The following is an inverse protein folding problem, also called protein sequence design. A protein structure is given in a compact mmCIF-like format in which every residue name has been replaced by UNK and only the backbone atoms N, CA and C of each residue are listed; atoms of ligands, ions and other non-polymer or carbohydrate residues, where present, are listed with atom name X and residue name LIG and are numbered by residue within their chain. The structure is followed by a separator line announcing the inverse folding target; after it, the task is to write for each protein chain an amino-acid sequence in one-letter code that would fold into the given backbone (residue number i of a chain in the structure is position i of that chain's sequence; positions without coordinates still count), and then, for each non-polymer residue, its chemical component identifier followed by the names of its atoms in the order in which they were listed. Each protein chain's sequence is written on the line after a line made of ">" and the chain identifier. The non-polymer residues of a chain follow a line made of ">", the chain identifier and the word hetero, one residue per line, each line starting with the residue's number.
data_IF_110018086216
#
_entry.id   IF_110018086216
#
_cell.length_a   1.000
_cell.length_b   1.000
_cell.length_c   1.000
_cell.angle_alpha   90.00
_cell.angle_beta   90.00
_cell.angle_gamma   90.00
#
_symmetry.space_group_name_H-M   'P 1'
#
loop_
_entity.id
_entity.type
_entity.pdbx_description
1 polymer ?
#
# COMPACT_ATOMS: atom_id res chain seq x y z
N UNK A 1 66.87 5.34 -101.88
CA UNK A 1 68.26 4.83 -102.73
C UNK A 1 67.90 4.90 -103.81
N UNK A 2 67.94 5.23 -105.10
CA UNK A 2 67.36 4.79 -106.67
C UNK A 2 68.76 4.05 -107.11
N UNK A 3 68.85 2.66 -106.79
CA UNK A 3 69.73 2.17 -107.64
C UNK A 3 69.61 2.06 -109.39
N UNK A 4 70.14 2.81 -110.04
CA UNK A 4 70.00 2.62 -111.50
C UNK A 4 70.69 1.20 -112.11
N UNK A 5 69.48 0.32 -112.53
CA UNK A 5 69.63 -0.62 -113.21
C UNK A 5 70.74 -1.06 -114.53
N UNK A 6 71.35 -2.00 -114.15
CA UNK A 6 71.66 -1.92 -115.95
C UNK A 6 70.98 -2.13 -117.09
N UNK A 7 70.94 -1.49 -118.07
CA UNK A 7 69.77 -1.90 -119.56
C UNK A 7 69.85 -3.12 -119.96
N UNK A 8 71.13 -3.56 -119.30
CA UNK A 8 71.14 -5.58 -119.49
C UNK A 8 70.36 -6.04 -118.48
N UNK A 9 70.50 -5.63 -117.34
CA UNK A 9 70.01 -6.82 -116.15
C UNK A 9 68.23 -6.04 -115.97
N UNK A 10 67.57 -4.89 -116.41
CA UNK A 10 66.23 -4.46 -116.45
C UNK A 10 65.61 -5.29 -117.77
N UNK A 11 66.57 -5.48 -118.92
CA UNK A 11 66.07 -6.15 -119.87
C UNK A 11 65.90 -7.46 -119.66
N UNK A 12 66.62 -8.41 -118.49
CA UNK A 12 66.79 -9.83 -118.30
C UNK A 12 65.67 -9.85 -117.25
N UNK A 13 65.51 -8.43 -116.09
CA UNK A 13 64.67 -8.77 -115.23
C UNK A 13 62.92 -8.58 -116.18
N UNK A 14 62.94 -7.81 -117.11
CA UNK A 14 61.57 -7.58 -117.69
C UNK A 14 60.96 -8.96 -118.32
N UNK A 15 62.26 -9.53 -118.85
CA UNK A 15 61.75 -10.87 -119.27
C UNK A 15 61.01 -11.91 -118.75
N UNK A 16 61.84 -12.26 -117.72
CA UNK A 16 61.47 -12.98 -116.74
C UNK A 16 60.39 -12.47 -115.78
N UNK A 17 59.92 -10.93 -115.44
CA UNK A 17 58.72 -10.94 -115.05
C UNK A 17 57.77 -11.36 -116.04
N UNK A 18 57.91 -10.65 -117.45
CA UNK A 18 57.12 -11.41 -118.78
C UNK A 18 56.28 -12.88 -118.21
N UNK A 19 57.57 -13.64 -118.59
CA UNK A 19 57.42 -15.21 -118.51
C UNK A 19 56.37 -15.40 -116.94
N UNK A 20 56.85 -15.18 -116.30
CA UNK A 20 56.46 -14.59 -114.77
C UNK A 20 54.46 -14.34 -115.04
N UNK A 21 54.10 -13.15 -115.56
CA UNK A 21 53.08 -12.88 -116.08
C UNK A 21 51.93 -14.04 -117.19
N UNK A 22 52.94 -14.50 -118.05
CA UNK A 22 52.19 -15.61 -119.01
C UNK A 22 52.29 -16.45 -118.22
N UNK A 23 52.62 -17.01 -117.30
CA UNK A 23 52.63 -18.36 -116.34
C UNK A 23 51.76 -18.24 -115.75
N UNK A 24 51.05 -16.75 -114.84
CA UNK A 24 50.04 -16.89 -113.83
C UNK A 24 49.01 -16.48 -114.85
N UNK A 25 48.85 -16.11 -116.28
CA UNK A 25 47.65 -15.91 -117.03
C UNK A 25 47.89 -17.57 -117.60
N UNK A 26 48.64 -18.35 -117.63
CA UNK A 26 48.40 -19.76 -118.26
C UNK A 26 47.44 -20.51 -116.71
N UNK A 27 48.35 -20.52 -115.86
CA UNK A 27 47.85 -20.88 -114.28
C UNK A 27 46.11 -21.04 -114.45
N UNK A 28 45.81 -19.39 -114.74
CA UNK A 28 44.40 -19.65 -114.80
C UNK A 28 43.49 -20.15 -115.94
N UNK A 29 43.92 -20.48 -116.55
CA UNK A 29 42.82 -20.97 -117.85
C UNK A 29 43.43 -22.40 -118.18
N UNK A 30 44.31 -22.87 -117.24
CA UNK A 30 44.11 -24.24 -116.98
C UNK A 30 43.69 -24.70 -115.81
N UNK A 31 42.95 -24.28 -115.13
CA UNK A 31 42.18 -24.14 -113.93
C UNK A 31 40.87 -24.00 -114.38
N UNK A 32 39.66 -24.91 -113.62
CA UNK A 32 38.29 -24.44 -113.69
C UNK A 32 37.78 -23.41 -112.95
N UNK A 33 37.26 -22.07 -113.40
CA UNK A 33 36.58 -21.47 -112.64
C UNK A 33 35.96 -21.74 -111.99
N UNK A 34 35.86 -21.37 -110.38
CA UNK A 34 35.16 -22.07 -109.30
C UNK A 34 33.53 -21.01 -109.90
N UNK A 35 32.97 -22.28 -110.27
CA UNK A 35 31.35 -21.73 -110.69
C UNK A 35 30.62 -22.25 -111.90
N UNK A 36 31.05 -23.82 -111.90
CA UNK A 36 29.84 -24.34 -112.81
C UNK A 36 29.31 -26.10 -112.36
N UNK A 37 28.29 -25.96 -111.90
CA UNK A 37 27.04 -26.64 -111.17
C UNK A 37 27.21 -27.81 -109.96
N UNK A 38 26.71 -27.17 -109.26
CA UNK A 38 25.57 -28.17 -108.92
C UNK A 38 24.39 -27.53 -107.91
N UNK A 39 23.14 -28.35 -108.20
CA UNK A 39 22.14 -27.57 -107.53
C UNK A 39 21.92 -27.17 -105.76
N UNK A 40 21.25 -26.31 -105.76
CA UNK A 40 20.43 -26.13 -104.30
C UNK A 40 19.52 -27.47 -103.70
N UNK A 41 19.90 -28.11 -103.09
CA UNK A 41 19.02 -28.50 -101.69
C UNK A 41 19.36 -28.83 -100.11
N UNK A 42 18.31 -28.07 -99.80
CA UNK A 42 17.61 -28.08 -98.46
C UNK A 42 18.88 -28.52 -97.34
N UNK A 43 19.15 -27.66 -96.51
CA UNK A 43 19.73 -27.39 -95.12
C UNK A 43 18.75 -27.61 -94.00
N UNK A 44 18.22 -28.54 -93.92
CA UNK A 44 17.05 -28.93 -92.74
C UNK A 44 17.17 -30.33 -93.22
N UNK A 45 16.97 -31.04 -91.56
CA UNK A 45 17.46 -32.47 -90.69
C UNK A 45 18.88 -32.93 -90.89
N UNK A 46 19.04 -32.33 -89.40
CA UNK A 46 20.14 -32.95 -89.02
C UNK A 46 20.38 -32.06 -87.15
N UNK A 47 19.00 -31.67 -86.74
CA UNK A 47 19.23 -32.18 -85.48
C UNK A 47 18.23 -33.14 -85.01
N UNK A 48 19.09 -34.17 -84.12
CA UNK A 48 18.84 -34.69 -82.82
C UNK A 48 19.53 -35.99 -83.57
N UNK A 49 20.48 -36.52 -82.10
CA UNK A 49 20.81 -37.90 -81.25
C UNK A 49 22.53 -38.07 -82.26
N UNK A 50 23.14 -37.07 -81.27
CA UNK A 50 24.39 -37.95 -80.74
C UNK A 50 24.94 -37.39 -80.19
N UNK A 51 24.82 -37.82 -78.37
CA UNK A 51 25.30 -37.83 -77.45
C UNK A 51 25.92 -39.70 -77.32
N UNK A 52 27.63 -39.44 -76.67
CA UNK A 52 28.07 -40.45 -75.96
C UNK A 52 27.89 -42.30 -76.94
N UNK A 53 29.24 -42.29 -76.97
CA UNK A 53 30.43 -42.95 -76.52
C UNK A 53 31.34 -42.86 -77.03
N UNK A 54 32.75 -43.76 -76.56
CA UNK A 54 34.33 -42.85 -77.18
C UNK A 54 34.35 -44.06 -77.99
N UNK A 55 34.81 -43.36 -79.43
CA UNK A 55 35.82 -44.79 -79.88
C UNK A 55 37.13 -43.99 -80.15
N UNK A 56 38.27 -45.27 -79.96
CA UNK A 56 39.48 -45.14 -80.53
C UNK A 56 40.11 -44.70 -81.42
N UNK A 57 41.46 -44.20 -81.48
CA UNK A 57 42.31 -44.32 -82.18
C UNK A 57 42.21 -45.27 -83.57
N UNK A 58 42.26 -44.56 -84.82
CA UNK A 58 42.90 -45.09 -85.91
C UNK A 58 41.93 -44.07 -87.11
N UNK A 59 42.86 -43.33 -87.31
CA UNK A 59 42.14 -42.58 -89.01
C UNK A 59 43.75 -41.42 -89.06
N UNK A 60 44.27 -41.98 -89.03
CA UNK A 60 45.46 -40.90 -89.51
C UNK A 60 46.22 -40.70 -90.97
N UNK A 61 45.63 -41.13 -92.01
CA UNK A 61 45.90 -41.42 -93.10
C UNK A 61 45.21 -41.12 -94.73
N UNK A 62 44.37 -40.61 -94.49
CA UNK A 62 43.50 -40.53 -95.60
C UNK A 62 42.72 -39.09 -95.95
N UNK A 63 42.87 -37.80 -95.23
CA UNK A 63 42.73 -36.59 -95.11
C UNK A 63 43.95 -35.45 -95.80
N UNK A 64 44.80 -35.82 -96.57
CA UNK A 64 45.78 -35.34 -97.08
C UNK A 64 44.94 -34.79 -98.85
N UNK A 65 44.26 -35.53 -99.27
CA UNK A 65 44.16 -35.57 -100.58
C UNK A 65 43.07 -34.39 -100.92
N UNK A 66 42.05 -34.07 -99.93
CA UNK A 66 40.89 -33.77 -100.07
C UNK A 66 40.94 -32.60 -99.50
N UNK A 67 41.94 -31.87 -99.15
CA UNK A 67 41.91 -30.30 -98.64
C UNK A 67 42.36 -29.24 -99.74
N UNK A 68 42.51 -29.70 -100.73
CA UNK A 68 43.08 -28.70 -102.29
C UNK A 68 41.32 -28.15 -103.05
N UNK A 69 40.29 -28.92 -102.66
CA UNK A 69 39.15 -28.82 -103.21
C UNK A 69 37.65 -28.17 -102.67
N UNK A 70 38.58 -27.29 -101.60
CA UNK A 70 37.13 -26.58 -101.00
C UNK A 70 37.03 -25.05 -101.84
N UNK A 71 35.70 -24.75 -102.25
CA UNK A 71 35.12 -23.61 -102.81
C UNK A 71 35.99 -22.65 -102.56
N UNK A 72 36.54 -21.91 -100.78
CA UNK A 72 36.55 -21.16 -100.25
C UNK A 72 37.91 -21.03 -100.79
N UNK A 73 38.90 -21.70 -100.98
CA UNK A 73 40.48 -22.06 -101.06
C UNK A 73 40.69 -21.98 -102.30
N UNK A 74 39.70 -22.00 -103.08
CA UNK A 74 40.34 -21.76 -104.17
C UNK A 74 39.72 -20.44 -104.64
N UNK A 75 38.37 -19.50 -104.29
CA UNK A 75 38.15 -18.51 -104.51
C UNK A 75 39.34 -17.47 -103.70
N UNK A 76 40.06 -17.72 -102.91
CA UNK A 76 41.01 -17.67 -102.22
C UNK A 76 42.78 -17.22 -102.95
N UNK A 77 42.75 -18.87 -103.57
CA UNK A 77 43.68 -18.71 -104.62
C UNK A 77 43.85 -18.08 -105.88
N UNK A 78 42.19 -17.66 -106.16
CA UNK A 78 42.15 -16.97 -107.61
C UNK A 78 42.04 -15.60 -107.29
N UNK A 79 41.68 -15.24 -105.88
CA UNK A 79 42.08 -13.46 -105.47
C UNK A 79 43.39 -13.03 -105.68
N UNK A 80 44.41 -14.41 -105.11
CA UNK A 80 45.46 -14.04 -104.63
C UNK A 80 46.31 -14.27 -106.32
N UNK A 81 46.36 -14.97 -106.93
CA UNK A 81 46.59 -15.40 -108.10
C UNK A 81 46.29 -13.97 -109.16
N UNK A 82 45.10 -13.23 -109.19
CA UNK A 82 44.67 -12.14 -109.19
C UNK A 82 45.35 -11.23 -108.74
N UNK A 83 45.70 -11.04 -107.85
CA UNK A 83 46.54 -9.69 -107.29
C UNK A 83 47.82 -9.81 -107.66
N UNK A 84 48.88 -10.85 -107.32
CA UNK A 84 50.06 -11.27 -108.40
C UNK A 84 50.45 -10.90 -109.64
N UNK A 85 49.27 -11.11 -110.38
CA UNK A 85 49.25 -10.68 -111.52
C UNK A 85 49.18 -9.28 -111.99
N UNK A 86 48.17 -8.25 -111.28
CA UNK A 86 47.93 -7.46 -111.21
C UNK A 86 49.52 -6.29 -110.19
N UNK A 87 50.02 -7.14 -109.60
CA UNK A 87 51.17 -6.22 -108.63
C UNK A 87 52.66 -7.12 -109.78
N UNK A 88 52.55 -7.55 -110.58
CA UNK A 88 53.35 -8.24 -111.47
C UNK A 88 53.13 -7.16 -113.39
N UNK A 89 51.95 -7.11 -113.39
CA UNK A 89 51.90 -5.72 -114.66
C UNK A 89 51.91 -4.92 -114.31
N UNK A 90 51.70 -3.98 -113.19
CA UNK A 90 52.12 -3.00 -112.39
C UNK A 90 53.40 -2.35 -112.41
N UNK A 91 54.16 -3.03 -112.11
CA UNK A 91 55.68 -3.47 -112.12
C UNK A 91 56.42 -3.32 -113.25
N UNK A 92 55.60 -4.33 -114.04
CA UNK A 92 56.63 -4.50 -115.79
C UNK A 92 55.92 -2.79 -116.45
N UNK A 93 54.51 -2.54 -116.11
CA UNK A 93 54.64 -0.88 -116.74
C UNK A 93 55.28 0.16 -116.25
N UNK A 94 55.84 -0.38 -114.24
CA UNK A 94 56.60 1.11 -114.23
C UNK A 94 58.27 0.60 -114.52
N UNK A 95 58.43 -0.34 -114.49
CA UNK A 95 59.85 -0.80 -115.05
C UNK A 95 60.41 -0.65 -116.24
N UNK A 96 59.36 -0.63 -117.22
CA UNK A 96 59.43 -0.39 -119.04
C UNK A 96 59.25 1.16 -119.27
N UNK A 97 58.06 1.90 -117.97
CA UNK A 97 58.26 3.89 -118.59
C UNK A 97 59.16 4.47 -117.66
N UNK A 98 59.58 3.79 -116.57
CA UNK A 98 60.47 4.56 -115.46
C UNK A 98 61.64 3.72 -115.03
N UNK A 99 61.66 2.93 -115.22
CA UNK A 99 62.74 2.07 -114.44
C UNK A 99 62.85 1.96 -113.09
N UNK A 100 61.32 2.00 -112.34
CA UNK A 100 61.65 2.04 -110.68
C UNK A 100 61.02 1.02 -110.61
N UNK A 101 60.56 0.86 -109.52
CA UNK A 101 59.70 -0.50 -108.62
C UNK A 101 59.03 0.28 -107.53
N UNK A 102 58.45 1.39 -107.02
CA UNK A 102 57.46 2.11 -106.56
C UNK A 102 56.19 1.29 -106.21
N UNK A 103 55.69 0.88 -107.32
CA UNK A 103 54.31 0.47 -107.17
C UNK A 103 54.36 -0.92 -106.34
N UNK A 104 55.29 -1.96 -106.46
CA UNK A 104 55.64 -3.41 -105.89
C UNK A 104 56.03 -2.77 -104.38
N UNK A 105 57.04 -1.74 -104.14
CA UNK A 105 57.10 -1.24 -102.52
C UNK A 105 55.65 -0.87 -102.06
N UNK A 106 54.93 -0.13 -102.68
CA UNK A 106 53.69 0.63 -101.78
C UNK A 106 52.87 -0.81 -101.94
N UNK A 107 52.70 -1.45 -102.92
CA UNK A 107 51.91 -2.95 -102.86
C UNK A 107 52.08 -3.67 -101.77
N UNK A 108 53.26 -3.91 -101.49
CA UNK A 108 53.89 -4.61 -100.33
C UNK A 108 53.77 -3.79 -99.32
N UNK A 109 53.89 -2.91 -98.82
CA UNK A 109 53.56 -2.00 -97.63
C UNK A 109 52.34 -1.69 -96.98
N UNK A 110 51.57 -1.86 -98.00
CA UNK A 110 50.28 -1.93 -97.61
C UNK A 110 49.48 -3.26 -97.76
N UNK A 111 50.10 -4.14 -97.66
CA UNK A 111 50.18 -5.87 -97.84
C UNK A 111 50.42 -5.36 -96.45
N UNK A 112 51.39 -5.41 -96.24
CA UNK A 112 52.41 -5.39 -94.60
C UNK A 112 51.23 -4.80 -93.72
N UNK A 113 50.65 -3.75 -93.87
CA UNK A 113 49.85 -2.90 -93.21
C UNK A 113 48.51 -3.16 -93.24
N UNK A 114 47.90 -4.50 -94.14
CA UNK A 114 46.81 -5.25 -94.12
C UNK A 114 47.20 -5.89 -93.16
N UNK A 115 48.01 -6.95 -92.98
CA UNK A 115 48.44 -8.33 -92.48
C UNK A 115 49.00 -7.88 -90.94
N UNK A 116 49.81 -6.88 -90.47
CA UNK A 116 49.59 -5.89 -89.02
C UNK A 116 48.36 -5.92 -88.74
N UNK A 117 47.41 -4.98 -89.20
CA UNK A 117 45.67 -5.05 -88.70
C UNK A 117 45.30 -6.00 -89.08
N UNK A 118 45.08 -6.95 -89.67
CA UNK A 118 44.59 -8.20 -89.15
C UNK A 118 45.10 -8.99 -87.94
N UNK A 119 46.66 -8.96 -87.87
CA UNK A 119 46.66 -9.56 -86.80
C UNK A 119 46.54 -8.84 -85.12
N UNK A 120 46.43 -7.45 -85.00
CA UNK A 120 45.99 -6.79 -84.26
C UNK A 120 44.78 -7.03 -83.75
N UNK A 121 43.80 -7.02 -85.25
CA UNK A 121 42.19 -7.75 -85.11
C UNK A 121 42.14 -8.93 -84.51
N UNK A 122 42.62 -9.57 -84.47
CA UNK A 122 43.13 -11.24 -84.12
C UNK A 122 43.65 -11.40 -82.45
N UNK A 123 44.29 -10.84 -82.03
CA UNK A 123 44.74 -10.14 -80.61
C UNK A 123 43.85 -9.30 -79.96
N UNK A 124 43.39 -8.50 -80.33
CA UNK A 124 41.75 -7.94 -79.88
C UNK A 124 40.96 -8.59 -79.76
N UNK A 125 40.35 -9.77 -80.71
CA UNK A 125 39.26 -10.34 -80.47
C UNK A 125 39.65 -11.57 -79.43
N UNK A 126 41.12 -12.16 -79.59
CA UNK A 126 41.33 -13.42 -78.25
C UNK A 126 40.98 -12.26 -77.06
N UNK A 127 41.75 -11.34 -77.18
CA UNK A 127 41.44 -10.82 -75.62
C UNK A 127 40.26 -10.45 -75.22
N UNK A 128 38.80 -10.29 -75.88
CA UNK A 128 37.64 -9.73 -75.65
C UNK A 128 37.17 -11.18 -75.14
N UNK A 129 37.69 -12.55 -76.25
CA UNK A 129 37.24 -13.61 -75.72
C UNK A 129 37.54 -13.91 -74.61
N UNK A 130 39.10 -13.46 -74.05
CA UNK A 130 39.50 -14.47 -72.76
C UNK A 130 38.62 -13.48 -71.88
N UNK A 131 38.64 -12.09 -71.79
CA UNK A 131 37.81 -11.14 -70.85
C UNK A 131 36.30 -12.06 -70.65
N UNK A 132 35.71 -12.07 -71.78
CA UNK A 132 34.31 -12.68 -71.29
C UNK A 132 34.38 -14.08 -71.36
N UNK A 133 35.27 -14.40 -71.42
CA UNK A 133 35.56 -15.88 -70.33
C UNK A 133 35.47 -15.52 -69.31
N UNK A 134 36.13 -14.90 -68.59
CA UNK A 134 36.19 -14.47 -67.42
C UNK A 134 35.06 -14.17 -66.43
N UNK A 135 34.41 -12.96 -66.71
CA UNK A 135 33.42 -12.62 -66.74
C UNK A 135 32.31 -13.40 -66.43
N UNK A 136 32.03 -14.41 -67.38
CA UNK A 136 31.13 -15.39 -67.77
C UNK A 136 31.51 -16.36 -66.11
N UNK A 137 32.74 -16.87 -65.73
CA UNK A 137 33.44 -17.47 -65.02
C UNK A 137 32.97 -16.43 -63.50
N UNK A 138 33.38 -15.47 -63.65
CA UNK A 138 33.23 -14.70 -62.20
C UNK A 138 31.11 -14.88 -61.90
N UNK A 139 30.84 -14.31 -63.15
CA UNK A 139 29.35 -14.32 -63.05
C UNK A 139 28.49 -15.89 -62.30
N UNK A 140 29.11 -16.93 -62.57
CA UNK A 140 28.63 -18.50 -62.04
C UNK A 140 29.42 -18.29 -60.91
N UNK A 141 30.24 -18.08 -60.36
CA UNK A 141 31.07 -17.89 -59.22
C UNK A 141 29.95 -17.15 -58.49
N UNK A 142 30.06 -16.18 -58.71
CA UNK A 142 29.20 -15.07 -57.96
C UNK A 142 27.89 -15.95 -57.53
N UNK A 143 27.18 -16.44 -58.73
CA UNK A 143 25.71 -17.20 -58.78
C UNK A 143 25.97 -18.12 -57.72
N UNK A 144 26.84 -18.97 -57.47
CA UNK A 144 26.89 -20.41 -56.52
C UNK A 144 27.49 -19.70 -55.08
N UNK A 145 27.98 -18.62 -55.07
CA UNK A 145 28.40 -18.05 -53.94
C UNK A 145 27.02 -17.30 -53.21
N UNK A 146 26.27 -16.99 -53.56
CA UNK A 146 24.58 -16.26 -53.43
C UNK A 146 24.13 -17.33 -53.11
N UNK A 147 24.06 -18.79 -53.86
CA UNK A 147 23.31 -19.25 -53.81
C UNK A 147 23.41 -20.29 -52.04
N UNK A 148 24.37 -20.56 -52.17
CA UNK A 148 25.00 -21.31 -50.52
C UNK A 148 25.01 -19.75 -49.43
N UNK A 149 24.89 -18.59 -49.77
CA UNK A 149 24.50 -17.75 -49.15
C UNK A 149 23.00 -17.53 -48.35
N UNK A 150 22.40 -17.66 -49.68
CA UNK A 150 21.31 -17.75 -49.43
C UNK A 150 20.57 -19.56 -48.34
N UNK A 151 21.24 -20.24 -48.96
CA UNK A 151 20.60 -21.38 -47.78
C UNK A 151 21.16 -21.28 -46.67
N UNK A 152 22.13 -20.94 -46.16
CA UNK A 152 22.96 -20.35 -45.04
C UNK A 152 21.78 -19.58 -44.21
N UNK A 153 21.25 -18.65 -44.69
CA UNK A 153 20.03 -17.79 -44.22
C UNK A 153 18.68 -18.17 -43.44
N UNK A 154 18.65 -19.02 -45.16
CA UNK A 154 17.32 -20.16 -44.45
C UNK A 154 17.66 -21.25 -43.62
N UNK A 155 18.67 -21.81 -43.30
CA UNK A 155 19.06 -22.48 -41.98
C UNK A 155 18.66 -21.53 -41.04
N UNK A 156 19.48 -20.49 -40.94
CA UNK A 156 19.78 -19.18 -39.52
C UNK A 156 18.07 -19.25 -39.49
N UNK A 157 17.79 -18.78 -40.48
CA UNK A 157 15.50 -18.56 -40.30
C UNK A 157 14.84 -19.26 -39.85
N UNK A 158 15.18 -20.96 -39.96
CA UNK A 158 14.97 -21.98 -39.62
C UNK A 158 14.86 -22.78 -38.43
N UNK A 159 16.01 -22.20 -37.83
CA UNK A 159 16.48 -22.52 -36.57
C UNK A 159 15.66 -21.24 -35.43
N UNK A 160 16.06 -19.59 -35.73
CA UNK A 160 15.59 -19.12 -35.06
C UNK A 160 13.61 -18.97 -35.05
N UNK A 161 13.03 -19.73 -36.46
CA UNK A 161 11.76 -20.03 -36.26
C UNK A 161 11.52 -20.96 -34.88
N UNK A 162 12.37 -22.15 -34.61
CA UNK A 162 12.16 -23.29 -33.62
C UNK A 162 12.40 -22.59 -32.52
N UNK A 163 13.67 -21.68 -32.04
CA UNK A 163 13.92 -21.45 -31.45
C UNK A 163 12.49 -20.55 -30.46
N UNK A 164 11.89 -19.65 -31.44
CA UNK A 164 10.70 -18.97 -31.19
C UNK A 164 9.67 -19.88 -30.60
N UNK A 165 9.18 -20.71 -31.43
CA UNK A 165 8.29 -21.89 -31.12
C UNK A 165 8.63 -22.23 -29.38
N UNK A 166 9.54 -22.87 -29.30
CA UNK A 166 10.16 -23.38 -28.42
C UNK A 166 9.54 -22.44 -26.56
N UNK A 167 10.49 -21.09 -27.04
CA UNK A 167 10.34 -20.00 -26.20
C UNK A 167 8.89 -19.57 -26.12
N UNK A 168 8.00 -19.91 -27.29
CA UNK A 168 6.30 -19.66 -26.69
C UNK A 168 6.07 -20.89 -26.08
N UNK A 169 5.98 -22.16 -26.14
CA UNK A 169 5.77 -23.49 -25.41
C UNK A 169 5.94 -23.39 -23.89
N UNK A 170 7.29 -22.90 -23.73
CA UNK A 170 7.99 -23.00 -22.53
C UNK A 170 7.39 -21.70 -21.67
N UNK A 171 7.55 -20.40 -22.06
CA UNK A 171 6.67 -19.47 -22.04
C UNK A 171 4.99 -19.92 -20.66
N UNK A 172 4.34 -20.17 -22.11
CA UNK A 172 3.34 -20.46 -22.31
C UNK A 172 2.96 -21.62 -20.90
N UNK A 173 3.74 -22.56 -20.80
CA UNK A 173 3.62 -23.58 -19.32
C UNK A 173 3.93 -23.00 -18.43
N UNK A 174 4.83 -22.04 -18.50
CA UNK A 174 5.37 -21.73 -17.26
C UNK A 174 4.22 -20.26 -16.81
N UNK A 175 3.50 -19.15 -17.50
CA UNK A 175 2.79 -19.08 -17.11
C UNK A 175 1.70 -19.52 -16.61
N UNK A 176 0.89 -20.67 -16.96
CA UNK A 176 0.32 -21.21 -17.00
C UNK A 176 0.35 -22.57 -15.21
N UNK A 177 1.41 -22.22 -14.87
CA UNK A 177 2.01 -23.28 -13.67
C UNK A 177 1.84 -22.06 -12.72
N UNK A 178 2.99 -21.15 -13.31
CA UNK A 178 2.82 -19.48 -12.75
C UNK A 178 1.35 -19.11 -11.51
N UNK A 179 0.34 -19.12 -12.69
CA UNK A 179 -1.05 -18.48 -12.48
C UNK A 179 -1.62 -19.66 -11.52
N UNK A 180 -1.38 -21.06 -12.08
CA UNK A 180 -2.28 -22.07 -10.64
C UNK A 180 -1.50 -21.83 -9.79
N UNK A 181 -0.25 -21.97 -9.36
CA UNK A 181 0.10 -21.91 -7.97
C UNK A 181 0.15 -20.40 -7.25
N UNK A 182 -0.01 -19.78 -7.88
CA UNK A 182 -0.41 -18.38 -7.07
C UNK A 182 -1.84 -18.15 -6.65
N UNK A 183 -3.00 -19.07 -7.47
CA UNK A 183 -4.06 -18.94 -7.01
C UNK A 183 -4.43 -19.86 -6.15
N UNK A 184 -3.85 -21.24 -6.26
CA UNK A 184 -3.95 -22.16 -5.53
C UNK A 184 -3.44 -21.92 -3.97
N UNK A 185 -2.27 -21.01 -3.78
CA UNK A 185 -1.88 -20.16 -2.43
C UNK A 185 -2.93 -19.13 -2.12
N UNK A 186 -3.01 -18.35 -2.88
CA UNK A 186 -4.54 -17.38 -2.43
C UNK A 186 -5.43 -17.87 -1.93
N UNK A 187 -6.03 -19.23 -2.02
CA UNK A 187 -7.25 -20.30 -2.14
C UNK A 187 -7.19 -20.35 -0.62
N UNK A 188 -6.08 -21.46 -0.57
CA UNK A 188 -5.07 -21.85 0.75
C UNK A 188 -5.10 -20.48 1.94
N UNK A 189 -4.94 -19.48 1.28
CA UNK A 189 -4.73 -18.71 2.52
C UNK A 189 -5.79 -17.90 2.82
N UNK A 190 -6.60 -17.77 2.17
CA UNK A 190 -7.97 -17.07 1.68
C UNK A 190 -8.77 -18.43 2.57
N UNK A 191 -8.92 -19.75 2.27
CA UNK A 191 -9.40 -20.39 3.43
C UNK A 191 -8.89 -20.77 4.59
N UNK A 192 -7.65 -20.39 5.05
CA UNK A 192 -7.15 -20.61 6.57
C UNK A 192 -7.41 -19.03 7.53
N UNK A 193 -7.62 -18.11 6.75
CA UNK A 193 -8.00 -16.21 7.23
C UNK A 193 -9.56 -16.96 7.53
N UNK A 194 -10.31 -17.32 6.62
CA UNK A 194 -11.64 -17.49 6.70
C UNK A 194 -11.79 -18.84 7.85
N UNK A 195 -11.29 -19.20 8.13
CA UNK A 195 -11.56 -20.09 9.28
C UNK A 195 -11.04 -19.60 10.80
N UNK A 196 -9.62 -18.61 10.63
CA UNK A 196 -9.57 -17.75 11.73
C UNK A 196 -10.76 -16.93 11.92
N UNK A 197 -10.99 -15.46 11.31
CA UNK A 197 -11.98 -15.15 11.46
C UNK A 197 -13.62 -16.00 12.17
N UNK A 198 -13.38 -16.88 11.58
CA UNK A 198 -14.90 -17.50 12.36
C UNK A 198 -14.43 -17.94 13.44
N UNK A 199 -13.52 -18.09 13.97
CA UNK A 199 -12.82 -18.67 15.25
C UNK A 199 -13.04 -17.44 16.11
N UNK A 200 -12.56 -16.68 16.00
CA UNK A 200 -12.64 -15.55 16.57
C UNK A 200 -14.21 -14.96 16.56
N UNK A 201 -14.95 -14.41 15.32
CA UNK A 201 -16.62 -14.72 15.54
C UNK A 201 -17.38 -15.33 16.69
N UNK A 202 -16.60 -16.56 16.63
CA UNK A 202 -17.41 -17.93 17.81
C UNK A 202 -16.54 -17.12 18.93
N UNK A 203 -15.33 -16.80 19.56
CA UNK A 203 -14.94 -16.62 19.99
C UNK A 203 -15.69 -14.94 21.05
N UNK A 204 -15.84 -14.09 19.97
CA UNK A 204 -16.76 -12.81 20.03
C UNK A 204 -17.86 -13.13 21.22
N UNK A 205 -18.78 -13.64 20.29
CA UNK A 205 -19.93 -14.12 20.45
C UNK A 205 -20.31 -14.90 21.98
N UNK A 206 -19.04 -15.82 22.51
CA UNK A 206 -18.95 -16.36 23.82
C UNK A 206 -18.90 -14.93 24.83
N UNK A 207 -18.08 -14.47 24.51
CA UNK A 207 -17.42 -13.34 25.11
C UNK A 207 -18.76 -12.50 25.58
N UNK A 208 -19.76 -12.11 24.58
CA UNK A 208 -20.35 -11.43 24.69
C UNK A 208 -21.33 -11.88 25.34
N UNK A 209 -22.06 -13.31 25.14
CA UNK A 209 -22.76 -13.69 25.82
C UNK A 209 -21.97 -14.04 27.57
N UNK A 210 -21.28 -14.45 27.79
CA UNK A 210 -20.57 -13.86 29.19
C UNK A 210 -21.04 -12.80 29.80
N UNK A 211 -20.58 -12.01 28.81
CA UNK A 211 -20.68 -10.26 29.75
C UNK A 211 -22.51 -9.85 29.92
N UNK A 212 -22.89 -10.57 28.98
CA UNK A 212 -24.63 -10.44 29.45
C UNK A 212 -25.20 -11.29 30.59
N UNK A 213 -24.48 -12.31 30.85
CA UNK A 213 -24.88 -13.18 31.87
C UNK A 213 -24.18 -12.26 33.29
N UNK A 214 -22.98 -12.15 32.97
CA UNK A 214 -22.35 -11.23 34.21
C UNK A 214 -22.94 -9.45 34.41
N UNK A 215 -23.77 -8.59 33.79
CA UNK A 215 -24.49 -8.00 33.73
C UNK A 215 -25.44 -8.21 34.25
N UNK A 216 -26.29 -9.08 34.08
CA UNK A 216 -27.28 -9.41 34.43
C UNK A 216 -27.46 -9.78 35.99
N UNK A 217 -26.24 -11.01 36.27
CA UNK A 217 -25.69 -11.10 37.29
C UNK A 217 -25.82 -9.98 38.61
N UNK A 218 -24.92 -9.12 37.88
CA UNK A 218 -24.74 -7.37 38.42
C UNK A 218 -25.98 -7.25 38.89
N UNK A 219 -26.79 -6.91 37.93
CA UNK A 219 -28.51 -6.13 38.27
C UNK A 219 -28.79 -6.91 39.35
N UNK A 220 -29.27 -8.59 39.07
CA UNK A 220 -29.83 -8.79 40.44
C UNK A 220 -29.03 -8.53 42.04
N UNK A 221 -27.85 -8.79 41.93
CA UNK A 221 -27.10 -8.72 43.09
C UNK A 221 -27.43 -7.24 43.68
N UNK A 222 -27.22 -6.34 42.55
CA UNK A 222 -27.44 -4.79 43.37
C UNK A 222 -28.85 -4.48 43.52
N UNK A 223 -29.82 -5.41 43.12
CA UNK A 223 -31.37 -5.12 43.64
C UNK A 223 -31.57 -5.78 44.68
N UNK A 224 -30.64 -6.92 45.00
CA UNK A 224 -30.64 -7.42 46.34
C UNK A 224 -30.09 -6.74 47.31
N UNK A 225 -29.05 -6.03 47.45
CA UNK A 225 -28.40 -5.09 48.37
C UNK A 225 -29.25 -4.06 48.59
N UNK A 226 -29.81 -3.82 47.32
CA UNK A 226 -30.92 -2.50 47.75
C UNK A 226 -32.05 -2.92 48.32
N UNK A 227 -32.93 -3.73 48.47
CA UNK A 227 -33.89 -4.45 48.71
C UNK A 227 -33.53 -4.66 50.13
N UNK A 228 -32.31 -5.53 50.77
CA UNK A 228 -31.88 -5.08 52.19
C UNK A 228 -31.61 -4.18 52.61
N UNK A 229 -30.58 -3.06 51.59
CA UNK A 229 -30.97 -1.44 52.74
C UNK A 229 -32.13 -0.75 52.87
N UNK A 230 -32.95 -0.99 52.00
CA UNK A 230 -34.72 -0.26 52.46
C UNK A 230 -34.85 -0.64 53.44
N UNK A 231 -34.85 -2.52 53.66
CA UNK A 231 -35.47 -3.34 55.12
C UNK A 231 -34.61 -2.78 55.97
N UNK A 232 -32.86 -2.07 56.21
CA UNK A 232 -32.64 -1.85 57.42
C UNK A 232 -32.75 -0.35 57.55
N UNK A 233 -32.69 0.61 56.81
CA UNK A 233 -33.44 1.95 56.48
C UNK A 233 -34.86 2.38 57.07
N UNK A 234 -35.99 0.93 56.85
CA UNK A 234 -37.19 1.41 57.33
C UNK A 234 -37.22 0.56 59.07
N UNK A 235 -36.19 -0.47 59.49
CA UNK A 235 -35.91 -0.62 60.45
C UNK A 235 -35.43 0.42 61.52
N UNK A 236 -34.46 1.25 60.67
CA UNK A 236 -33.97 2.31 61.31
C UNK A 236 -35.07 3.28 61.97
N UNK A 237 -35.67 3.63 61.06
CA UNK A 237 -36.87 4.39 60.76
C UNK A 237 -37.79 4.03 62.23
N UNK A 238 -38.14 2.93 62.20
CA UNK A 238 -38.90 2.74 63.25
C UNK A 238 -38.42 2.50 64.55
N UNK A 239 -37.17 2.38 64.57
CA UNK A 239 -36.25 2.30 66.34
C UNK A 239 -36.32 4.31 66.38
N UNK A 240 -36.43 4.78 65.31
CA UNK A 240 -35.69 6.42 65.74
C UNK A 240 -37.34 6.71 65.93
N UNK A 241 -38.50 6.42 65.24
CA UNK A 241 -39.81 7.06 65.74
C UNK A 241 -39.85 6.73 67.43
N UNK A 242 -39.62 5.41 67.93
CA UNK A 242 -39.78 4.52 69.34
C UNK A 242 -39.04 5.47 70.08
N UNK A 243 -37.83 5.50 69.93
CA UNK A 243 -37.06 6.52 70.71
C UNK A 243 -37.28 7.77 70.81
N UNK A 244 -38.27 8.66 69.60
CA UNK A 244 -38.40 9.63 69.82
C UNK A 244 -39.67 10.13 70.86
N UNK A 245 -40.62 9.20 70.69
CA UNK A 245 -41.63 8.98 71.30
C UNK A 245 -41.40 8.47 73.02
N UNK A 246 -40.46 7.39 73.26
CA UNK A 246 -39.90 7.41 74.46
C UNK A 246 -39.54 8.23 75.29
N UNK A 247 -38.92 9.69 74.29
CA UNK A 247 -38.35 10.49 74.84
C UNK A 247 -39.13 11.40 75.29
N UNK A 248 -40.63 11.91 74.66
CA UNK A 248 -41.41 12.95 74.59
C UNK A 248 -42.45 12.72 75.54
N UNK A 249 -42.49 11.15 76.04
CA UNK A 249 -43.02 10.43 77.14
C UNK A 249 -42.34 11.01 78.52
N UNK A 250 -41.06 10.28 78.60
CA UNK A 250 -40.11 10.73 79.59
C UNK A 250 -40.08 12.06 79.84
N UNK A 251 -40.09 13.06 78.62
CA UNK A 251 -39.85 14.67 79.31
C UNK A 251 -41.66 14.89 79.75
N UNK A 252 -42.18 14.44 79.14
CA UNK A 252 -43.65 14.96 79.85
C UNK A 252 -43.75 14.25 81.34
N UNK A 253 -43.58 13.23 81.59
CA UNK A 253 -43.46 12.55 82.88
C UNK A 253 -42.54 13.63 83.62
N UNK A 254 -41.22 13.98 83.12
CA UNK A 254 -40.49 14.82 84.35
C UNK A 254 -41.23 16.56 83.88
N UNK A 255 -41.39 17.12 83.19
CA UNK A 255 -42.25 18.26 83.25
C UNK A 255 -43.49 18.23 84.49
N UNK A 256 -44.42 16.72 84.29
CA UNK A 256 -45.36 17.32 84.96
C UNK A 256 -44.82 16.49 86.82
N UNK A 257 -43.89 16.01 87.08
CA UNK A 257 -43.51 15.72 88.40
C UNK A 257 -42.56 16.88 88.56
N UNK A 258 -42.51 17.90 87.84
CA UNK A 258 -41.37 19.28 88.37
C UNK A 258 -42.79 20.07 88.61
N UNK A 259 -43.57 20.07 87.75
CA UNK A 259 -44.92 20.73 87.87
C UNK A 259 -46.12 20.38 89.35
N UNK A 260 -45.93 19.64 89.76
CA UNK A 260 -46.54 18.52 91.01
C UNK A 260 -45.30 18.57 91.96
N UNK A 261 -44.02 19.12 91.83
CA UNK A 261 -43.15 19.23 93.07
C UNK A 261 -43.39 21.09 93.27
N UNK A 262 -43.28 21.14 92.21
CA UNK A 262 -43.32 22.91 92.51
C UNK A 262 -44.48 23.54 92.90
N UNK A 263 -46.16 22.41 92.81
CA UNK A 263 -47.26 22.69 93.00
C UNK A 263 -47.14 22.42 94.89
N UNK A 264 -46.41 21.51 95.12
CA UNK A 264 -46.87 20.70 96.79
C UNK A 264 -45.26 21.74 97.37
N UNK A 265 -44.55 22.32 96.77
CA UNK A 265 -43.67 23.33 97.72
C UNK A 265 -44.32 24.64 97.81
N UNK A 266 -44.75 24.94 97.09
CA UNK A 266 -45.90 26.32 97.35
C UNK A 266 -46.54 26.20 98.22
N UNK A 267 -47.49 25.03 98.19
CA UNK A 267 -48.27 23.97 99.72
C UNK A 267 -47.45 24.59 100.71
N UNK A 268 -46.46 23.41 100.82
CA UNK A 268 -46.15 23.39 102.39
C UNK A 268 -45.24 24.56 102.76
N UNK A 269 -44.78 25.63 101.99
CA UNK A 269 -44.85 27.38 102.12
C UNK A 269 -45.73 27.55 102.60
N UNK A 270 -46.61 27.81 101.99
CA UNK A 270 -48.41 28.45 102.42
C UNK A 270 -48.72 27.48 103.86
N UNK A 271 -47.99 26.59 103.99
CA UNK A 271 -48.48 25.94 105.63
C UNK A 271 -47.60 26.39 106.44
N UNK A 272 -46.76 26.22 106.05
CA UNK A 272 -45.18 26.87 107.00
C UNK A 272 -45.90 28.23 107.57
N UNK A 273 -46.33 29.32 106.49
CA UNK A 273 -46.36 30.70 106.52
C UNK A 273 -47.59 30.36 107.64
N UNK A 274 -48.99 29.93 107.36
CA UNK A 274 -50.45 29.44 108.32
C UNK A 274 -49.44 29.52 109.79
N UNK A 275 -48.60 28.42 109.96
CA UNK A 275 -48.20 27.72 110.94
C UNK A 275 -47.18 28.52 111.70
N UNK A 276 -46.88 29.55 111.77
CA UNK A 276 -46.02 30.89 111.70
C UNK A 276 -47.10 31.85 112.51
N UNK A 277 -48.00 32.12 111.75
CA UNK A 277 -48.95 33.23 111.81
C UNK A 277 -50.09 32.64 113.06
N UNK A 278 -49.80 31.40 112.94
CA UNK A 278 -50.73 30.84 114.39
C UNK A 278 -49.86 30.62 115.54
N UNK A 279 -48.61 30.15 115.51
CA UNK A 279 -47.97 30.26 116.27
C UNK A 279 -47.56 32.04 117.24
N UNK A 280 -47.44 32.91 116.15
CA UNK A 280 -46.95 34.45 116.66
C UNK A 280 -48.37 34.58 117.07
N UNK A 281 -49.75 34.01 117.08
CA UNK A 281 -51.18 34.61 117.63
C UNK A 281 -50.74 34.10 119.21
N UNK A 282 -50.13 32.71 118.95
CA UNK A 282 -50.42 31.81 120.46
C UNK A 282 -49.92 32.86 121.60
N UNK A 283 -48.32 33.40 120.77
CA UNK A 283 -47.54 33.79 121.60
C UNK A 283 -48.16 35.41 122.30
N UNK A 284 -48.70 35.87 121.07
CA UNK A 284 -49.52 37.12 121.65
C UNK A 284 -50.22 37.03 122.57
N UNK A 285 -51.38 36.25 122.35
CA UNK A 285 -52.46 35.81 123.17
C UNK A 285 -51.87 35.12 124.91
N UNK A 286 -50.70 34.51 124.89
CA UNK A 286 -49.85 34.17 126.24
C UNK A 286 -49.49 35.45 126.44
N UNK A 287 -48.58 36.46 125.89
CA UNK A 287 -48.01 37.45 126.27
C UNK A 287 -49.10 38.59 126.76
N UNK A 288 -50.27 38.28 126.56
CA UNK A 288 -51.44 39.02 126.71
C UNK A 288 -51.60 38.75 127.82
N UNK A 289 -52.39 37.53 128.42
CA UNK A 289 -52.72 36.82 129.56
C UNK A 289 -51.89 37.35 130.68
N UNK A 290 -50.76 37.02 130.53
CA UNK A 290 -49.21 37.69 131.47
C UNK A 290 -49.05 38.78 131.93
N UNK A 291 -49.49 39.64 130.76
CA UNK A 291 -49.63 41.24 131.41
C UNK A 291 -50.65 41.40 132.03
N UNK A 292 -51.57 40.65 131.56
CA UNK A 292 -52.99 41.00 132.43
C UNK A 292 -53.25 40.58 134.13
N UNK A 293 -52.48 39.47 134.05
CA UNK A 293 -52.09 38.84 135.55
C UNK A 293 -50.83 39.41 135.88
N UNK A 294 -49.95 40.28 135.76
CA UNK A 294 -49.11 41.12 136.23
C UNK A 294 -49.71 42.55 136.62
N UNK A 295 -50.55 43.10 135.73
CA UNK A 295 -51.80 44.14 136.07
C UNK A 295 -52.62 44.14 137.09
N UNK A 296 -53.18 42.73 137.41
CA UNK A 296 -53.96 42.27 138.41
C UNK A 296 -52.89 42.22 139.62
N UNK A 297 -52.10 41.23 139.31
CA UNK A 297 -51.54 41.75 140.74
C UNK A 297 -50.69 42.74 140.90
N UNK A 298 -50.02 43.92 140.25
CA UNK A 298 -49.86 44.93 141.06
C UNK A 298 -51.13 45.65 141.40
N UNK A 299 -52.45 45.57 141.00
CA UNK A 299 -53.34 46.28 141.63
C UNK A 299 -54.22 45.59 142.86
N UNK A 300 -53.84 44.55 142.79
CA UNK A 300 -54.14 43.74 144.23
C UNK A 300 -52.77 44.05 144.88
N UNK A 301 -51.83 44.19 144.73
CA UNK A 301 -50.91 44.87 145.35
C UNK A 301 -50.87 46.18 145.99
N UNK A 302 -51.25 47.17 144.82
CA UNK A 302 -51.44 48.23 145.30
C UNK A 302 -52.72 48.37 146.08
N UNK A 303 -54.07 48.00 145.89
CA UNK A 303 -54.76 47.97 146.85
C UNK A 303 -54.44 47.01 148.19
N UNK A 304 -53.69 46.17 148.07
CA UNK A 304 -53.24 45.47 149.82
C UNK A 304 -52.42 46.67 150.52
N UNK A 305 -51.57 47.49 149.59
CA UNK A 305 -50.51 48.49 150.07
C UNK A 305 -51.63 49.63 150.72
N UNK A 306 -52.73 50.09 150.04
CA UNK A 306 -53.94 51.07 150.51
C UNK A 306 -54.42 50.69 151.40
N UNK A 307 -54.52 49.76 151.66
CA UNK A 307 -55.34 49.00 152.86
C UNK A 307 -54.60 48.73 153.83
N UNK A 308 -52.88 48.17 154.18
CA UNK A 308 -52.09 48.91 155.02
C UNK A 308 -51.83 50.15 155.41
N UNK A 309 -52.06 51.09 154.60
CA UNK A 309 -51.66 52.52 154.65
C UNK A 309 -52.88 52.86 155.67
N UNK A 310 -54.72 52.65 155.11
CA UNK A 310 -55.46 52.86 155.63
C UNK A 310 -55.94 52.26 156.87
N UNK A 311 -55.12 51.22 157.57
CA UNK A 311 -55.46 50.42 158.60
C UNK A 311 -54.62 50.85 159.40
N UNK A 312 -52.80 51.71 159.23
CA UNK A 312 -52.05 52.14 159.76
C UNK A 312 -52.97 53.85 160.27
N UNK A 313 -53.49 54.13 159.48
CA UNK A 313 -53.82 55.47 159.82
C UNK A 313 -54.80 55.05 161.09
N UNK A 314 -55.79 54.19 160.43
CA UNK A 314 -57.16 54.02 161.65
C UNK A 314 -56.43 53.94 162.91
N UNK A 315 -55.16 52.72 162.58
CA UNK A 315 -54.87 52.47 164.15
C UNK A 315 -53.76 53.74 164.86
N UNK A 316 -53.44 54.43 164.15
CA UNK A 316 -52.76 55.90 165.00
C UNK A 316 -53.81 56.66 165.19
N UNK A 317 -55.08 56.86 164.45
CA UNK A 317 -55.79 57.74 165.11
C UNK A 317 -56.48 56.84 166.48
N UNK A 318 -56.72 55.42 166.57
CA UNK A 318 -56.81 55.20 168.21
C UNK A 318 -55.64 55.17 169.42
N UNK A 319 -54.70 54.81 168.59
CA UNK A 319 -53.60 54.94 169.94
C UNK A 319 -52.86 56.57 170.43
N UNK A 320 -52.97 57.03 169.49
CA UNK A 320 -53.00 58.76 169.75
C UNK A 320 -54.21 59.42 170.38
N UNK A 321 -55.36 58.62 170.69
CA UNK A 321 -56.79 58.77 171.60
C UNK A 321 -57.49 60.13 170.40
N UNK A 322 -57.31 59.82 169.41
CA UNK A 322 -58.12 60.92 168.47
C UNK A 322 -59.25 60.43 167.74
N UNK A 323 -60.60 61.26 167.74
CA UNK A 323 -61.61 60.01 168.10
C UNK A 323 -62.60 59.60 168.59
N UNK A 324 -63.32 58.68 168.35
CA UNK A 324 -64.60 58.29 169.57
C UNK A 324 -63.98 57.29 170.75
N UNK A 325 -62.73 56.78 171.18
CA UNK A 325 -62.23 56.04 171.99
C UNK A 325 -61.76 56.79 172.97
N UNK A 326 -62.54 57.52 174.35
CA UNK A 326 -62.55 58.09 175.57
C UNK A 326 -63.61 57.41 176.39
N UNK A 327 -63.08 57.23 177.38
CA UNK A 327 -64.36 56.22 178.29
C UNK A 327 -64.76 57.00 180.13
N UNK A 328 -65.33 57.09 180.48
CA UNK A 328 -66.03 56.89 181.57
C UNK A 328 -67.64 56.63 181.98
N UNK A 329 -68.40 56.05 182.94
CA UNK A 329 -68.90 54.72 183.23
C UNK A 329 -70.48 54.62 183.67
N UNK A 330 -71.36 53.56 183.70
CA UNK A 330 -72.42 52.84 184.09
C UNK A 330 -74.02 53.65 184.34
N UNK A 331 -74.99 53.07 184.70
CA UNK A 331 -74.95 51.61 184.49
C UNK A 331 -77.42 51.22 184.52
N UNK A 332 -77.57 50.19 184.15
CA UNK A 332 -78.39 49.04 184.24
C UNK A 332 -80.19 49.70 183.65
N UNK A 333 -81.34 48.74 184.01
CA UNK A 333 -81.53 47.64 183.54
C UNK A 333 -83.37 47.14 183.40
N UNK A 334 -83.40 46.19 183.28
CA UNK A 334 -85.08 45.26 182.79
C UNK A 334 -85.17 45.02 181.68
N UNK A 335 -86.60 43.40 181.52
CA UNK A 335 -85.85 42.20 181.51
C UNK A 335 -87.54 41.45 180.43
N UNK A 336 -87.33 40.38 180.21
CA UNK A 336 -88.01 39.34 180.03
C UNK A 336 -88.14 39.16 178.20
N UNK A 337 -88.07 38.52 177.42
CA UNK A 337 -88.50 36.19 177.84
C UNK A 337 -88.11 35.65 176.64
N UNK A 338 -86.71 34.56 176.99
CA UNK A 338 -86.75 33.16 176.69
C UNK A 338 -86.88 32.61 175.14
N UNK A 339 -86.04 31.87 175.47
CA UNK A 339 -86.02 30.57 174.15
C UNK A 339 -85.37 30.37 172.54
N UNK A 340 -84.99 29.78 171.73
CA UNK A 340 -83.87 28.62 172.01
C UNK A 340 -83.35 28.27 171.14
N UNK A 341 -82.08 28.21 170.78
CA UNK A 341 -81.47 26.83 170.01
C UNK A 341 -81.44 26.99 168.40
N UNK A 342 -80.03 26.63 167.82
CA UNK A 342 -78.69 25.41 167.75
C UNK A 342 -77.86 25.52 166.82
N UNK A 343 -76.49 25.94 167.11
CA UNK A 343 -75.45 25.23 166.13
C UNK A 343 -75.08 25.26 165.03
N UNK A 344 -74.31 25.20 164.44
CA UNK A 344 -72.39 25.32 164.39
C UNK A 344 -71.88 26.35 163.81
#
# INVERSE_FOLDING_TARGET
>A
MAAQWSRADLISLITVLQDCEDQLAVLGNIRPRAGMGYPELDREELLVEAKKEPRSQMDSDLTQENKYQSPETLEQMDYDRHFVAQVITNLLKELRETGTFHSLLKAMEEEKKRKARIHDFIISEEEGRRTTKALQKQLVDIRKEKVIELQRRNEMIALLKDQLQEMKAKTTLERKYVTSSSELQVYQEQKLNSLKEKELENEMKQLQKRLEEERRNHTEMVRFLRQEQIGLEEKLEAWMERYEKDTEDKQHELTTLKSHRASNLAHLQELAKKYRESEQVVIEDRLEKENLRKEREKEENEWASAIKVQSWWRGTMVRRGLGPYKKSKKPKAKESKKGKKKKK
#
